data_IF_986904757035
#
_entry.id   IF_986904757035
#
_cell.length_a   1.000
_cell.length_b   1.000
_cell.length_c   1.000
_cell.angle_alpha   90.00
_cell.angle_beta   90.00
_cell.angle_gamma   90.00
#
_symmetry.space_group_name_H-M   'P 1'
#
loop_
_entity.id
_entity.type
_entity.pdbx_description
1 polymer ?
#
# COMPACT_ATOMS: atom_id res chain seq x y z
N UNK A 1 7.05 20.36 -0.06
CA UNK A 1 7.08 18.66 -0.83
C UNK A 1 5.13 18.85 -1.05
N UNK A 2 4.62 19.73 -1.35
CA UNK A 2 2.86 20.16 -0.81
C UNK A 2 2.59 20.21 -2.02
N UNK A 3 2.92 20.60 -2.85
CA UNK A 3 2.70 21.35 -4.27
C UNK A 3 1.88 20.77 -5.41
N UNK A 4 1.07 19.76 -5.49
CA UNK A 4 0.69 18.95 -6.27
C UNK A 4 -1.16 18.91 -5.85
N UNK A 5 -1.78 19.33 -4.73
CA UNK A 5 -2.98 19.45 -4.67
C UNK A 5 -3.12 21.08 -4.21
N UNK A 6 -2.50 22.07 -5.40
CA UNK A 6 -2.49 23.81 -5.78
C UNK A 6 -3.89 23.18 -6.76
N UNK A 7 -4.48 22.47 -7.51
CA UNK A 7 -5.37 22.39 -8.43
C UNK A 7 -7.20 22.82 -7.77
N UNK A 8 -7.67 23.78 -7.80
CA UNK A 8 -8.83 23.95 -6.95
C UNK A 8 -9.90 22.69 -7.27
N UNK A 9 -9.66 21.65 -8.26
CA UNK A 9 -10.69 20.88 -8.00
C UNK A 9 -10.63 19.68 -7.69
N UNK A 10 -11.63 19.53 -6.18
CA UNK A 10 -11.83 17.58 -5.94
C UNK A 10 -11.76 16.82 -6.90
N UNK A 11 -11.31 15.75 -6.86
CA UNK A 11 -11.16 14.91 -7.41
C UNK A 11 -12.45 13.60 -6.58
N UNK A 12 -13.04 13.32 -7.51
CA UNK A 12 -13.93 12.12 -7.29
C UNK A 12 -13.45 10.85 -7.04
N UNK A 13 -14.22 9.59 -6.18
CA UNK A 13 -13.61 8.39 -5.88
C UNK A 13 -14.74 7.66 -5.62
N UNK A 14 -14.74 6.39 -5.48
CA UNK A 14 -15.86 5.22 -5.55
C UNK A 14 -15.41 4.51 -4.87
N UNK A 15 -16.13 4.43 -3.34
CA UNK A 15 -15.60 3.76 -2.67
C UNK A 15 -16.15 1.93 -2.55
N UNK A 16 -15.12 1.26 -2.74
CA UNK A 16 -15.27 -0.34 -2.78
C UNK A 16 -14.45 -1.25 -2.14
N UNK A 17 -15.97 -1.66 -1.28
CA UNK A 17 -15.97 -1.97 0.02
C UNK A 17 -15.02 -3.54 0.12
N UNK A 18 -15.77 -4.19 -0.60
CA UNK A 18 -15.34 -6.15 -0.87
C UNK A 18 -13.47 -5.98 -1.08
N UNK A 19 -12.92 -5.11 -1.83
CA UNK A 19 -11.52 -4.82 -2.04
C UNK A 19 -10.71 -3.85 -1.30
N UNK A 20 -11.07 -3.56 -0.28
CA UNK A 20 -10.73 -2.19 0.85
C UNK A 20 -10.21 -1.35 -0.08
N UNK A 21 -10.90 -0.67 -0.77
CA UNK A 21 -10.22 0.47 -1.84
C UNK A 21 -10.88 1.16 -2.25
N UNK A 22 -10.64 2.59 -2.51
CA UNK A 22 -11.18 3.21 -3.30
C UNK A 22 -10.72 4.07 -5.07
N UNK A 23 -11.62 4.14 -5.38
CA UNK A 23 -11.42 3.94 -7.14
C UNK A 23 -11.63 5.63 -7.52
N UNK A 24 -10.89 6.22 -8.16
CA UNK A 24 -10.54 7.06 -8.55
C UNK A 24 -10.92 7.19 -10.29
N UNK A 25 -12.34 8.37 -10.13
CA UNK A 25 -12.69 8.34 -11.67
C UNK A 25 -11.95 8.91 -12.64
N UNK A 26 -10.95 10.41 -11.96
CA UNK A 26 -10.79 11.21 -13.11
C UNK A 26 -9.03 10.89 -13.19
N UNK A 27 -8.40 10.87 -14.55
CA UNK A 27 -7.16 10.72 -15.25
C UNK A 27 -6.27 11.18 -14.82
N UNK A 28 -6.25 12.78 -14.08
CA UNK A 28 -4.86 13.45 -13.66
C UNK A 28 -5.10 13.14 -12.34
N UNK A 29 -5.20 12.42 -11.71
CA UNK A 29 -5.47 12.83 -10.13
C UNK A 29 -3.95 11.83 -9.61
N UNK A 30 -3.17 11.32 -10.24
CA UNK A 30 -2.07 10.71 -10.21
C UNK A 30 -1.05 11.30 -9.68
N UNK A 31 -1.56 11.92 -7.95
CA UNK A 31 0.05 12.56 -7.57
C UNK A 31 0.91 11.19 -7.29
N UNK A 32 2.43 11.46 -7.25
CA UNK A 32 3.28 11.05 -7.73
C UNK A 32 3.71 9.58 -6.30
N UNK A 33 2.69 10.32 -5.06
CA UNK A 33 3.03 9.41 -3.83
C UNK A 33 1.88 8.99 -3.44
N UNK A 34 0.22 9.32 -3.86
CA UNK A 34 -0.45 8.72 -3.78
C UNK A 34 -1.20 7.35 -5.03
N UNK A 35 -1.99 6.07 -4.83
CA UNK A 35 -2.66 5.28 -5.26
C UNK A 35 -1.33 4.06 -6.33
N UNK A 36 -2.00 3.25 -6.42
CA UNK A 36 -0.86 2.05 -6.60
C UNK A 36 0.79 2.28 -6.82
N UNK A 37 1.00 1.86 -5.86
CA UNK A 37 3.08 1.15 -5.94
C UNK A 37 2.76 0.41 -4.49
N UNK A 38 1.91 -0.15 -3.72
CA UNK A 38 2.14 -1.05 -2.58
C UNK A 38 3.23 -2.28 -3.62
N UNK A 39 3.36 -2.17 -4.48
CA UNK A 39 4.33 -3.38 -4.57
C UNK A 39 4.52 -3.69 -6.19
N UNK A 40 4.92 -2.82 -6.57
CA UNK A 40 5.97 -2.24 -7.66
C UNK A 40 6.27 -1.04 -8.10
N UNK A 41 7.89 -1.06 -8.54
CA UNK A 41 8.27 0.41 -9.17
C UNK A 41 8.29 0.32 -10.87
N UNK A 42 7.85 -0.41 -11.65
CA UNK A 42 7.55 -1.03 -12.83
C UNK A 42 6.19 0.29 -12.97
N UNK A 43 6.07 0.86 -14.23
CA UNK A 43 5.34 1.18 -14.95
C UNK A 43 4.22 0.32 -14.66
N UNK A 44 2.63 0.26 -14.73
CA UNK A 44 1.47 -0.30 -14.34
C UNK A 44 0.91 -1.17 -16.12
N UNK A 45 1.63 -1.97 -16.27
CA UNK A 45 1.86 -3.29 -17.52
C UNK A 45 0.29 -4.04 -17.51
N UNK A 46 -0.62 -3.85 -16.46
CA UNK A 46 -1.53 -5.08 -16.55
C UNK A 46 -2.14 -5.01 -17.20
N UNK A 47 -2.75 -4.26 -17.71
CA UNK A 47 -3.68 -3.78 -18.57
C UNK A 47 -3.11 -4.46 -20.34
N UNK A 48 -1.40 -4.10 -20.47
CA UNK A 48 -1.34 -4.56 -21.78
C UNK A 48 -0.60 -5.92 -21.56
N UNK A 49 -0.34 -6.04 -20.75
CA UNK A 49 -0.14 -7.96 -20.48
C UNK A 49 -1.61 -8.44 -20.51
N UNK A 50 -2.55 -8.57 -20.31
CA UNK A 50 -4.09 -8.93 -20.04
C UNK A 50 -4.40 -8.83 -21.39
N UNK A 51 -4.16 -7.61 -22.19
CA UNK A 51 -4.63 -7.78 -23.52
C UNK A 51 -3.56 -8.42 -24.67
N UNK A 52 -2.35 -8.65 -24.24
CA UNK A 52 -1.19 -9.96 -24.95
C UNK A 52 -1.68 -10.77 -24.84
N UNK A 53 -2.14 -11.65 -22.98
CA UNK A 53 -2.71 -13.00 -23.23
C UNK A 53 -3.93 -13.58 -23.77
N UNK A 54 -5.03 -12.15 -24.00
CA UNK A 54 -5.92 -12.68 -24.62
C UNK A 54 -5.42 -12.84 -26.04
N UNK A 55 -4.74 -11.66 -26.70
CA UNK A 55 -4.67 -11.93 -28.45
C UNK A 55 -3.66 -12.88 -28.96
N UNK A 56 -2.89 -14.10 -27.77
CA UNK A 56 -1.91 -15.00 -28.20
C UNK A 56 -2.93 -15.71 -28.73
N UNK A 57 -4.09 -16.06 -28.43
CA UNK A 57 -5.04 -16.85 -28.81
C UNK A 57 -5.67 -16.74 -30.47
N UNK A 58 -5.64 -15.47 -30.64
CA UNK A 58 -6.00 -15.45 -32.23
C UNK A 58 -5.73 -14.60 -32.85
N UNK A 59 -4.25 -14.81 -33.22
CA UNK A 59 -2.80 -14.14 -34.29
C UNK A 59 -1.76 -14.58 -34.02
N UNK A 60 -1.20 -15.02 -34.98
CA UNK A 60 0.77 -15.16 -34.76
C UNK A 60 1.35 -14.20 -34.90
N UNK A 61 1.21 -13.11 -34.48
CA UNK A 61 1.59 -11.82 -34.22
C UNK A 61 2.59 -11.69 -33.50
N UNK A 62 3.95 -10.70 -34.08
CA UNK A 62 5.54 -10.79 -33.69
C UNK A 62 5.14 -10.22 -31.72
N UNK A 63 5.99 -10.45 -30.59
CA UNK A 63 5.73 -10.75 -29.99
C UNK A 63 6.19 -9.35 -29.06
N UNK A 64 5.27 -8.35 -28.17
CA UNK A 64 6.08 -7.88 -27.27
C UNK A 64 6.38 -8.31 -25.68
N UNK A 65 7.10 -9.26 -25.57
CA UNK A 65 7.09 -10.23 -24.27
C UNK A 65 7.74 -9.42 -23.34
N UNK A 66 6.62 -9.02 -21.62
CA UNK A 66 7.13 -8.50 -21.10
C UNK A 66 7.77 -9.07 -20.30
N UNK A 67 9.17 -8.55 -19.02
CA UNK A 67 10.39 -9.18 -18.46
C UNK A 67 9.33 -9.85 -17.53
N UNK A 68 8.15 -9.81 -16.89
CA UNK A 68 7.44 -10.15 -15.73
C UNK A 68 6.79 -11.07 -16.44
N UNK A 69 6.58 -11.11 -17.95
CA UNK A 69 5.88 -12.59 -18.37
C UNK A 69 7.14 -13.82 -18.70
N UNK A 70 8.46 -13.18 -18.83
CA UNK A 70 9.18 -13.56 -19.46
C UNK A 70 9.86 -14.52 -17.55
N UNK A 71 9.74 -13.82 -16.77
CA UNK A 71 10.22 -14.67 -15.27
C UNK A 71 8.92 -15.67 -14.67
N UNK A 72 7.78 -15.03 -15.21
CA UNK A 72 6.81 -16.20 -14.87
C UNK A 72 6.60 -17.41 -15.66
N UNK A 73 7.31 -17.32 -16.74
CA UNK A 73 6.70 -18.58 -17.98
C UNK A 73 8.14 -19.95 -17.46
N UNK A 74 9.32 -18.67 -17.41
CA UNK A 74 10.73 -19.39 -16.61
C UNK A 74 9.84 -20.53 -15.70
N UNK A 75 9.87 -19.82 -14.66
CA UNK A 75 9.44 -20.12 -12.96
C UNK A 75 8.44 -21.17 -13.46
N UNK A 76 7.04 -20.94 -14.55
CA UNK A 76 6.08 -22.29 -14.80
C UNK A 76 7.12 -23.65 -15.49
N UNK A 77 8.03 -23.18 -15.96
CA UNK A 77 8.92 -24.15 -16.74
C UNK A 77 9.76 -25.13 -15.92
N UNK A 78 10.33 -24.19 -14.95
CA UNK A 78 11.13 -24.70 -13.90
C UNK A 78 10.29 -25.80 -13.15
N UNK A 79 8.76 -25.80 -12.75
CA UNK A 79 7.88 -26.55 -11.89
C UNK A 79 7.31 -27.29 -12.38
N UNK A 80 7.88 -27.60 -13.64
CA UNK A 80 6.68 -28.26 -15.44
C UNK A 80 5.02 -27.73 -14.82
N UNK A 81 4.79 -26.86 -15.03
CA UNK A 81 3.48 -26.56 -14.78
C UNK A 81 3.07 -25.74 -16.13
N UNK A 82 2.30 -26.44 -17.05
CA UNK A 82 1.59 -26.12 -18.03
C UNK A 82 0.74 -24.77 -18.41
N UNK A 83 0.30 -23.66 -19.06
CA UNK A 83 0.00 -22.57 -19.40
C UNK A 83 -2.12 -23.18 -19.18
N UNK A 84 -2.73 -22.98 -18.04
CA UNK A 84 -3.75 -23.29 -18.09
C UNK A 84 -4.86 -22.50 -18.73
N UNK A 85 -5.57 -23.23 -19.34
CA UNK A 85 -6.74 -22.11 -20.25
C UNK A 85 -7.89 -21.60 -19.75
N UNK A 86 -7.61 -21.45 -17.75
CA UNK A 86 -8.02 -20.73 -16.95
C UNK A 86 -7.64 -19.62 -16.68
N UNK A 87 -6.34 -19.52 -17.01
CA UNK A 87 -5.78 -18.15 -16.68
C UNK A 87 -6.13 -17.21 -17.70
N UNK A 88 -6.49 -17.72 -19.23
CA UNK A 88 -6.89 -16.68 -20.15
C UNK A 88 -8.85 -16.29 -19.76
N UNK A 89 -8.94 -17.49 -19.46
CA UNK A 89 -10.85 -17.07 -19.44
C UNK A 89 -10.62 -16.29 -17.81
N UNK A 90 -9.97 -16.31 -16.67
CA UNK A 90 -9.81 -15.21 -15.89
C UNK A 90 -9.32 -13.82 -16.14
N UNK A 91 -8.34 -13.65 -17.45
CA UNK A 91 -7.82 -12.63 -18.39
C UNK A 91 -9.33 -11.70 -18.81
N UNK A 92 -10.02 -12.42 -19.32
CA UNK A 92 -11.36 -12.00 -20.29
C UNK A 92 -12.11 -11.72 -19.61
N UNK A 93 -12.63 -12.26 -18.01
CA UNK A 93 -13.72 -11.96 -17.15
C UNK A 93 -13.61 -10.85 -16.27
N UNK A 94 -12.21 -10.25 -16.17
CA UNK A 94 -11.86 -9.06 -15.99
C UNK A 94 -11.34 -8.00 -16.71
N UNK A 95 -11.29 -8.51 -18.26
CA UNK A 95 -11.61 -7.13 -18.99
C UNK A 95 -12.91 -6.45 -19.14
N UNK A 96 -13.60 -7.87 -19.42
CA UNK A 96 -15.34 -7.70 -19.60
C UNK A 96 -15.69 -6.60 -18.05
N UNK A 97 -15.43 -7.34 -17.02
CA UNK A 97 -15.72 -6.61 -16.23
C UNK A 97 -15.50 -4.91 -15.75
N UNK A 98 -14.01 -5.20 -16.12
CA UNK A 98 -13.11 -3.38 -16.05
C UNK A 98 -13.55 -2.60 -17.29
N UNK A 99 -14.23 -3.02 -18.28
CA UNK A 99 -14.92 -2.35 -19.70
C UNK A 99 -12.56 -1.88 -20.07
N UNK A 100 -12.06 -2.80 -20.49
CA UNK A 100 -10.71 -2.47 -20.85
C UNK A 100 -9.97 -1.35 -20.07
N UNK A 101 -9.95 -0.83 -18.85
CA UNK A 101 -9.39 0.26 -18.25
C UNK A 101 -8.26 -0.35 -17.70
N UNK A 102 -7.27 0.45 -17.47
CA UNK A 102 -6.19 0.33 -16.43
C UNK A 102 -6.88 0.51 -14.83
N UNK A 103 -7.13 -0.86 -14.40
CA UNK A 103 -7.08 -0.78 -13.13
C UNK A 103 -6.16 -0.52 -11.91
N UNK A 104 -4.57 -0.72 -12.46
CA UNK A 104 -3.92 0.08 -11.69
C UNK A 104 -3.62 1.14 -11.44
N UNK A 105 -3.69 2.13 -11.99
CA UNK A 105 -3.49 3.53 -11.72
C UNK A 105 -4.16 4.54 -10.94
N UNK A 106 -5.55 3.79 -10.30
CA UNK A 106 -6.56 4.77 -10.01
C UNK A 106 -6.95 3.87 -8.64
N UNK A 107 -6.06 2.80 -7.99
CA UNK A 107 -6.87 2.76 -6.78
C UNK A 107 -5.75 3.07 -5.09
N UNK A 108 -6.98 3.97 -4.65
CA UNK A 108 -6.08 4.28 -3.43
C UNK A 108 -6.30 3.26 -2.52
N UNK A 109 -4.93 3.13 -1.22
CA UNK A 109 -5.49 2.37 -0.21
C UNK A 109 -6.31 3.14 1.04
N UNK A 110 -7.41 2.57 1.49
CA UNK A 110 -8.13 3.06 2.76
C UNK A 110 -7.22 4.14 3.34
N UNK A 111 -6.55 4.02 3.63
CA UNK A 111 -5.01 5.05 4.44
C UNK A 111 -4.87 6.35 3.49
N UNK A 112 -4.91 6.04 2.36
CA UNK A 112 -4.63 7.01 1.33
C UNK A 112 -5.44 7.90 0.65
N UNK A 113 -6.84 7.30 0.66
CA UNK A 113 -8.19 7.81 0.20
C UNK A 113 -8.63 8.77 1.56
N UNK A 114 -8.54 8.33 2.65
CA UNK A 114 -8.88 8.83 3.96
C UNK A 114 -8.03 10.30 4.23
N UNK A 115 -6.68 10.05 4.43
CA UNK A 115 -6.00 11.13 4.10
C UNK A 115 -6.11 12.43 2.87
N UNK A 116 -6.43 11.87 2.33
CA UNK A 116 -7.19 12.97 0.77
C UNK A 116 -8.55 13.67 0.58
N UNK A 117 -9.10 12.88 1.60
CA UNK A 117 -10.12 13.58 2.00
C UNK A 117 -10.27 14.01 3.59
N UNK A 118 -9.88 13.76 4.49
CA UNK A 118 -9.79 14.71 5.66
C UNK A 118 -9.03 15.43 5.87
N UNK A 119 -7.52 15.00 5.73
CA UNK A 119 -6.04 16.24 5.71
C UNK A 119 -6.02 17.33 4.66
N UNK A 120 -6.05 16.70 3.48
CA UNK A 120 -6.18 17.22 2.33
C UNK A 120 -7.47 18.08 1.72
N UNK A 121 -8.65 17.68 1.54
CA UNK A 121 -9.85 17.74 1.30
C UNK A 121 -9.60 17.94 -0.42
N UNK A 122 -9.22 16.87 -0.78
CA UNK A 122 -8.28 16.42 -2.21
C UNK A 122 -9.78 15.74 -3.11
N UNK A 123 -10.37 15.08 -2.65
CA UNK A 123 -11.51 14.06 -2.88
C UNK A 123 -12.40 13.92 -2.06
N UNK A 124 -13.43 13.31 -3.24
CA UNK A 124 -14.67 13.21 -2.95
C UNK A 124 -14.89 11.72 -3.05
N UNK A 125 -15.81 11.35 -2.06
CA UNK A 125 -15.93 9.64 -1.56
C UNK A 125 -17.35 9.28 -2.02
N UNK A 126 -17.83 8.75 -2.91
CA UNK A 126 -19.09 8.38 -3.15
C UNK A 126 -19.59 6.91 -2.99
N UNK A 127 -20.54 6.54 -2.51
CA UNK A 127 -21.13 4.83 -2.38
C UNK A 127 -20.86 4.17 -4.01
N UNK A 128 -21.24 3.23 -4.36
CA UNK A 128 -21.32 1.89 -5.49
C UNK A 128 -22.54 2.61 -6.07
N UNK A 129 -23.94 3.02 -5.00
CA UNK A 129 -24.99 4.01 -5.72
C UNK A 129 -24.97 5.40 -5.80
N UNK A 130 -23.49 5.59 -6.17
CA UNK A 130 -23.31 7.21 -6.10
C UNK A 130 -23.72 8.21 -5.50
N UNK A 131 -24.05 7.75 -4.20
CA UNK A 131 -24.41 8.52 -3.18
C UNK A 131 -23.06 9.49 -2.23
N UNK A 132 -22.83 10.67 -2.26
CA UNK A 132 -21.62 11.04 -1.27
C UNK A 132 -21.61 10.95 -0.25
N UNK A 133 -20.69 10.25 0.66
CA UNK A 133 -20.33 10.32 2.17
C UNK A 133 -19.66 10.97 2.15
N UNK A 134 -20.47 11.79 3.79
CA UNK A 134 -19.50 12.50 4.70
C UNK A 134 -18.32 12.05 5.04
N UNK A 135 -17.13 12.42 5.71
CA UNK A 135 -16.20 11.79 6.29
C UNK A 135 -16.57 10.61 7.97
N UNK A 136 -17.64 10.82 8.00
CA UNK A 136 -17.69 10.25 9.45
C UNK A 136 -18.20 9.08 8.71
N UNK A 137 -19.22 8.93 7.79
CA UNK A 137 -19.40 7.51 6.85
C UNK A 137 -18.32 6.92 6.48
N UNK A 138 -17.30 7.44 5.76
CA UNK A 138 -16.52 7.46 5.15
C UNK A 138 -15.54 6.71 6.45
N UNK A 139 -15.50 6.98 7.44
CA UNK A 139 -14.54 6.33 9.19
C UNK A 139 -15.31 5.00 9.38
N UNK A 140 -16.45 5.25 9.59
CA UNK A 140 -17.36 4.48 9.94
C UNK A 140 -17.64 2.89 8.86
N UNK A 141 -17.57 3.21 7.72
CA UNK A 141 -17.38 2.07 6.78
C UNK A 141 -16.28 1.63 6.59
N UNK A 142 -15.00 2.42 6.92
CA UNK A 142 -13.71 1.83 6.57
C UNK A 142 -13.29 1.08 8.03
N UNK A 143 -13.85 1.54 9.07
CA UNK A 143 -13.46 0.73 9.98
C UNK A 143 -14.06 -0.30 10.45
N UNK A 144 -15.22 -0.57 9.80
CA UNK A 144 -16.32 -1.40 9.53
C UNK A 144 -15.25 -2.47 8.46
N UNK A 145 -14.65 -2.04 7.52
CA UNK A 145 -13.75 -2.97 6.43
C UNK A 145 -12.86 -3.41 7.48
N UNK A 146 -12.37 -2.51 8.08
CA UNK A 146 -10.58 -2.93 9.02
C UNK A 146 -10.74 -2.62 10.58
N UNK A 147 -11.07 -3.46 10.76
CA UNK A 147 -11.41 -3.17 12.88
C UNK A 147 -10.35 -2.51 13.37
N UNK A 148 -9.02 -2.23 12.96
CA UNK A 148 -7.84 -1.95 13.28
C UNK A 148 -7.99 0.32 12.48
N UNK A 149 -8.49 -0.49 11.53
CA UNK A 149 -8.39 0.97 10.86
C UNK A 149 -8.06 2.39 11.35
N UNK A 150 -8.41 2.92 12.79
CA UNK A 150 -7.90 3.97 13.17
C UNK A 150 -6.54 4.05 13.76
N UNK A 151 -6.40 2.88 14.27
CA UNK A 151 -4.30 3.14 14.47
C UNK A 151 -3.98 2.73 13.46
N UNK A 152 -4.48 2.28 12.45
CA UNK A 152 -3.04 2.03 11.10
C UNK A 152 -3.36 3.51 10.62
N UNK A 153 -4.61 4.45 10.62
CA UNK A 153 -4.84 5.53 10.18
C UNK A 153 -3.82 6.53 10.33
N UNK A 154 -3.64 6.57 12.07
CA UNK A 154 -3.18 7.37 12.47
C UNK A 154 -1.80 7.51 12.93
N UNK A 155 -1.41 6.06 12.59
CA UNK A 155 0.35 6.27 12.10
C UNK A 155 0.57 6.26 10.61
N UNK A 156 -0.33 6.25 9.69
CA UNK A 156 -0.50 6.68 8.05
C UNK A 156 -0.18 8.17 8.48
N UNK A 157 -0.95 9.21 9.22
CA UNK A 157 -0.96 10.45 9.16
C UNK A 157 0.04 11.40 9.78
N UNK A 158 0.09 10.60 10.82
CA UNK A 158 1.62 10.67 11.77
C UNK A 158 2.74 10.91 10.27
N UNK A 159 2.82 9.68 9.98
CA UNK A 159 3.83 9.97 8.75
C UNK A 159 3.73 10.67 7.58
N UNK A 160 2.81 11.05 6.99
CA UNK A 160 2.50 11.88 5.99
C UNK A 160 2.59 13.36 6.68
N UNK A 161 2.54 13.63 7.89
CA UNK A 161 2.37 14.87 8.15
C UNK A 161 4.18 15.57 8.83
N UNK A 162 5.42 13.99 9.10
CA UNK A 162 6.89 14.21 8.87
C UNK A 162 7.36 13.85 7.43
N UNK A 163 6.26 14.10 6.43
CA UNK A 163 6.45 14.44 5.25
C UNK A 163 7.04 12.87 4.32
N UNK A 164 6.95 11.94 4.95
CA UNK A 164 6.82 10.45 4.74
C UNK A 164 5.83 10.09 3.15
N UNK A 165 6.07 9.12 2.74
CA UNK A 165 4.73 8.61 1.73
C UNK A 165 4.87 6.92 2.33
N UNK A 166 4.03 6.51 3.08
CA UNK A 166 3.67 5.43 3.55
C UNK A 166 3.09 4.77 2.82
N UNK A 167 3.68 3.66 2.67
CA UNK A 167 3.17 2.37 1.32
C UNK A 167 2.81 0.92 2.32
N UNK A 168 2.21 0.32 1.90
CA UNK A 168 2.28 -1.53 2.27
C UNK A 168 4.00 -2.21 2.84
N UNK A 169 3.35 -2.22 3.83
CA UNK A 169 4.70 -3.08 3.72
C UNK A 169 4.98 -4.65 3.50
N UNK A 170 3.68 -5.50 3.55
CA UNK A 170 3.81 -6.64 3.65
C UNK A 170 4.59 -7.80 3.09
N UNK A 171 5.61 -7.11 1.98
CA UNK A 171 6.64 -7.68 1.26
C UNK A 171 8.06 -7.93 2.19
N UNK A 172 7.69 -7.36 3.04
CA UNK A 172 9.44 -7.21 3.95
C UNK A 172 8.40 -7.67 5.58
N UNK A 173 7.09 -8.14 5.79
CA UNK A 173 6.66 -8.76 7.16
C UNK A 173 6.30 -7.14 7.74
N UNK A 174 6.04 -6.09 7.30
CA UNK A 174 5.83 -4.97 8.18
C UNK A 174 4.99 -4.19 7.57
N UNK A 175 4.52 -3.53 8.86
CA UNK A 175 2.72 -2.65 8.21
C UNK A 175 2.73 -1.38 7.13
N UNK A 176 4.09 -0.81 7.12
CA UNK A 176 4.57 0.26 6.36
C UNK A 176 5.74 -0.05 5.90
N UNK A 177 6.19 0.50 4.53
CA UNK A 177 7.88 1.27 4.00
C UNK A 177 7.38 2.96 3.97
N UNK A 178 8.41 3.41 4.69
CA UNK A 178 8.49 4.88 4.25
C UNK A 178 9.14 5.03 2.88
N UNK A 179 8.65 6.14 2.35
CA UNK A 179 9.42 6.63 1.56
C UNK A 179 9.67 8.10 1.37
N UNK A 180 10.62 8.93 0.60
CA UNK A 180 10.90 10.13 1.10
C UNK A 180 10.03 11.06 -0.39
N UNK A 181 9.84 10.39 -1.50
CA UNK A 181 9.20 11.13 -2.23
C UNK A 181 8.37 9.68 -3.22
N UNK A 182 7.82 8.94 -2.76
CA UNK A 182 7.28 7.78 -2.89
C UNK A 182 8.29 6.48 -4.03
N UNK A 183 7.88 5.38 -4.37
CA UNK A 183 8.32 4.34 -5.02
C UNK A 183 8.91 4.27 -6.30
N UNK A 184 8.68 5.79 -6.79
CA UNK A 184 8.94 5.26 -8.26
C UNK A 184 10.37 5.84 -8.37
N UNK A 185 10.34 6.99 -7.62
CA UNK A 185 11.82 7.71 -7.25
C UNK A 185 12.84 7.25 -6.14
N UNK A 186 12.47 6.83 -5.81
CA UNK A 186 13.45 6.10 -3.97
C UNK A 186 13.31 5.27 -3.55
N UNK A 187 14.38 4.46 -3.09
CA UNK A 187 14.19 3.46 -2.02
C UNK A 187 13.47 3.95 -0.50
N UNK A 188 12.41 2.92 0.08
CA UNK A 188 12.51 3.45 0.90
C UNK A 188 13.08 3.09 2.59
N UNK A 189 13.10 4.30 3.20
CA UNK A 189 14.51 3.84 3.94
C UNK A 189 13.99 2.94 5.22
N UNK A 190 12.66 3.24 5.27
CA UNK A 190 12.10 2.74 6.65
C UNK A 190 11.55 1.92 6.69
N UNK A 191 11.18 0.46 7.39
CA UNK A 191 10.13 -0.52 7.49
C UNK A 191 9.51 -0.06 8.62
N UNK A 192 8.49 -0.46 8.84
CA UNK A 192 7.75 0.68 9.98
C UNK A 192 6.90 -0.77 10.36
N UNK A 193 7.11 -1.49 11.47
CA UNK A 193 5.99 -2.53 12.29
C UNK A 193 5.37 -2.01 13.37
N UNK A 194 3.63 -1.67 13.04
CA UNK A 194 2.80 -1.11 14.54
C UNK A 194 2.72 -2.22 15.91
N UNK A 195 3.11 -1.72 16.74
CA UNK A 195 3.38 -2.88 17.83
C UNK A 195 1.98 -2.71 18.48
N UNK A 196 0.93 -3.65 19.01
CA UNK A 196 -0.28 -3.56 19.16
C UNK A 196 0.08 -3.71 20.59
N UNK A 197 -0.45 -2.85 22.28
CA UNK A 197 -0.44 -2.82 23.24
C UNK A 197 -0.96 -4.72 23.76
N UNK A 198 -1.52 -5.38 22.97
CA UNK A 198 -1.70 -6.62 23.68
C UNK A 198 -1.34 -7.65 22.77
N UNK A 199 -0.31 -7.22 22.03
CA UNK A 199 0.47 -8.63 21.26
C UNK A 199 1.60 -8.45 22.14
N UNK A 200 2.23 -9.66 22.21
CA UNK A 200 3.35 -9.66 22.92
C UNK A 200 4.17 -10.02 21.57
N UNK A 201 5.62 -9.30 21.03
CA UNK A 201 6.34 -10.08 20.16
C UNK A 201 7.65 -10.46 20.84
N UNK A 202 8.20 -11.60 20.61
CA UNK A 202 8.74 -12.25 21.54
C UNK A 202 10.08 -12.10 20.08
N UNK A 203 11.37 -11.93 20.84
CA UNK A 203 12.76 -11.73 20.76
C UNK A 203 13.16 -12.55 19.82
N UNK A 204 12.46 -13.67 18.73
CA UNK A 204 12.77 -14.10 17.89
C UNK A 204 11.86 -13.60 16.41
N UNK A 205 10.85 -13.49 16.63
CA UNK A 205 9.86 -12.77 15.80
C UNK A 205 10.97 -11.15 15.22
N UNK A 206 11.06 -10.53 16.28
CA UNK A 206 11.30 -9.09 15.84
C UNK A 206 12.89 -9.59 15.58
N UNK A 207 13.52 -10.05 16.09
CA UNK A 207 14.96 -10.52 15.03
C UNK A 207 14.89 -11.39 13.53
N UNK A 208 13.78 -12.16 13.28
CA UNK A 208 13.01 -12.11 11.75
C UNK A 208 13.40 -11.19 11.12
N UNK A 209 12.23 -10.13 11.96
CA UNK A 209 11.99 -8.83 10.81
C UNK A 209 13.20 -8.23 10.92
N UNK A 210 13.79 -7.55 11.64
CA UNK A 210 15.39 -7.24 11.91
C UNK A 210 16.05 -7.90 10.32
N UNK A 211 16.38 -8.85 10.32
CA UNK A 211 17.29 -9.83 9.57
C UNK A 211 16.44 -9.62 8.21
N UNK A 212 15.29 -9.95 7.67
CA UNK A 212 14.72 -9.15 6.29
C UNK A 212 14.72 -7.88 5.77
N UNK A 213 14.67 -6.85 6.95
CA UNK A 213 14.27 -5.76 7.02
C UNK A 213 16.07 -5.18 6.21
N UNK A 214 17.37 -5.38 7.38
CA UNK A 214 18.27 -5.33 6.90
C UNK A 214 18.95 -5.86 5.37
N UNK A 215 18.69 -7.10 4.84
CA UNK A 215 18.76 -7.73 3.37
C UNK A 215 18.71 -6.77 2.52
N UNK A 216 17.33 -6.05 2.87
CA UNK A 216 16.92 -5.24 1.60
C UNK A 216 17.06 -3.71 2.51
N UNK A 217 18.23 -3.23 3.12
CA UNK A 217 18.95 -2.30 3.62
C UNK A 217 17.53 -1.41 3.88
N UNK A 218 16.74 -1.88 4.87
CA UNK A 218 15.46 -0.87 5.59
C UNK A 218 16.18 -1.39 6.75
N UNK A 219 15.99 0.25 7.43
CA UNK A 219 15.84 -0.03 8.91
C UNK A 219 14.63 -0.26 9.48
N UNK A 220 14.49 -0.91 10.50
CA UNK A 220 13.05 -1.40 11.19
C UNK A 220 12.87 -0.41 12.45
N UNK A 221 11.65 -0.01 12.25
CA UNK A 221 10.80 0.92 12.84
C UNK A 221 9.81 0.23 14.24
N UNK A 222 9.96 -0.11 15.15
CA UNK A 222 8.94 -0.48 15.92
C UNK A 222 7.72 0.78 16.30
N UNK A 223 6.92 0.82 16.20
CA UNK A 223 6.13 1.59 15.57
C UNK A 223 4.93 1.53 17.35
N UNK A 224 4.88 2.22 18.28
CA UNK A 224 4.19 2.04 19.49
C UNK A 224 2.93 2.87 19.19
N UNK A 225 1.99 2.81 19.05
CA UNK A 225 0.62 3.20 18.56
C UNK A 225 -0.41 3.11 19.99
N UNK A 226 -0.48 4.07 21.35
CA UNK A 226 -1.40 3.88 21.89
C UNK A 226 -2.56 4.21 21.51
N UNK A 227 -3.64 3.52 21.02
CA UNK A 227 -4.93 4.19 21.33
C UNK A 227 -5.86 4.22 22.01
N UNK A 228 -6.91 5.63 21.72
CA UNK A 228 -8.33 5.87 22.61
C UNK A 228 -9.08 4.91 23.20
N UNK A 229 -9.94 5.22 24.20
CA UNK A 229 -10.89 4.43 24.43
C UNK A 229 -11.88 4.10 23.11
N UNK A 230 -11.87 5.16 22.91
CA UNK A 230 -12.92 5.28 21.52
C UNK A 230 -12.52 5.66 20.17
N UNK A 231 -12.55 5.09 19.01
CA UNK A 231 -12.00 5.11 17.66
C UNK A 231 -13.39 5.07 16.99
N UNK A 232 -13.95 5.98 17.51
CA UNK A 232 -15.89 5.86 16.33
C UNK A 232 -15.87 7.02 15.33
N UNK A 233 -14.71 7.53 15.96
CA UNK A 233 -15.33 9.27 15.17
C UNK A 233 -13.64 9.76 15.14
N UNK A 234 -13.59 10.64 13.54
CA UNK A 234 -11.83 10.96 13.12
C UNK A 234 -11.23 11.80 14.55
N UNK A 235 -12.24 12.93 15.10
CA UNK A 235 -11.45 13.56 15.82
C UNK A 235 -10.79 12.77 17.18
N UNK A 236 -10.65 11.52 17.60
CA UNK A 236 -9.94 10.45 17.94
C UNK A 236 -8.38 10.72 18.04
N UNK A 237 -8.44 11.19 16.65
CA UNK A 237 -6.85 11.54 15.86
C UNK A 237 -5.86 12.21 17.18
N UNK A 238 -6.61 13.31 17.75
CA UNK A 238 -5.83 14.10 18.80
C UNK A 238 -5.59 13.23 19.93
N UNK A 239 -5.84 12.40 20.35
CA UNK A 239 -5.76 11.57 21.61
C UNK A 239 -4.84 10.36 20.98
N UNK A 240 -4.36 10.04 19.77
CA UNK A 240 -3.60 8.98 19.59
C UNK A 240 -2.24 8.75 20.30
N UNK A 241 -1.24 8.41 21.03
CA UNK A 241 0.03 8.99 21.50
C UNK A 241 1.11 7.69 20.33
N UNK A 242 1.80 8.29 19.40
CA UNK A 242 3.10 7.45 18.78
C UNK A 242 4.45 7.55 19.15
N UNK A 243 4.67 6.57 19.22
CA UNK A 243 6.32 6.68 19.86
C UNK A 243 6.91 5.49 19.16
N UNK A 244 8.28 6.07 18.42
CA UNK A 244 8.81 5.53 17.52
C UNK A 244 10.22 4.31 18.50
N UNK A 245 10.27 3.36 17.86
CA UNK A 245 11.75 2.81 18.68
C UNK A 245 12.58 2.19 17.38
N UNK A 246 13.90 2.78 17.04
CA UNK A 246 14.54 1.93 16.17
C UNK A 246 15.28 0.47 16.60
N UNK A 247 14.82 -0.26 16.16
CA UNK A 247 15.41 -1.75 16.25
C UNK A 247 17.07 -1.92 15.10
N UNK A 248 17.74 -1.86 15.94
CA UNK A 248 19.13 -1.66 14.90
C UNK A 248 19.76 -3.55 15.09
N UNK A 249 20.18 -3.74 13.93
CA UNK A 249 20.82 -5.51 14.55
C UNK A 249 22.00 -5.24 15.10
N UNK A 250 21.63 -6.01 16.35
CA UNK A 250 22.66 -6.01 17.87
C UNK A 250 24.25 -7.37 17.03
N UNK A 251 25.15 -6.56 17.34
CA UNK A 251 26.07 -6.58 16.28
C UNK A 251 27.07 -6.70 17.69
N UNK A 252 27.85 -7.72 17.82
CA UNK A 252 28.46 -8.29 19.19
C UNK A 252 30.03 -7.69 19.44
N UNK A 253 30.39 -7.02 18.29
CA UNK A 253 31.41 -6.11 18.52
C UNK A 253 31.31 -4.33 18.94
N UNK A 254 29.98 -3.96 18.35
CA UNK A 254 29.39 -2.47 19.16
C UNK A 254 28.06 -2.90 20.00
N UNK A 255 27.70 -3.63 20.40
CA UNK A 255 26.93 -3.68 21.25
C UNK A 255 27.10 -4.31 22.64
N UNK A 256 28.27 -5.29 22.34
CA UNK A 256 28.90 -5.80 24.18
C UNK A 256 29.20 -4.21 24.94
N UNK A 257 28.75 -4.48 26.06
CA UNK A 257 29.38 -3.95 27.16
C UNK A 257 30.66 -3.45 27.13
N UNK A 258 31.91 -2.48 26.92
CA UNK A 258 33.16 -2.39 26.82
C UNK A 258 33.25 -2.61 28.27
N UNK A 259 33.63 -4.19 28.93
CA UNK A 259 34.14 -4.26 30.18
C UNK A 259 35.77 -3.72 30.44
N UNK A 260 35.62 -2.42 30.65
CA UNK A 260 36.92 -1.50 31.02
C UNK A 260 37.87 -2.02 32.31
N UNK A 261 38.57 -3.06 31.53
CA UNK A 261 39.63 -4.41 32.82
C UNK A 261 40.10 -2.85 33.28
#
# INVERSE_FOLDING_TARGET
MLTLFQTKKKHNGVFIAFGKYVWLENKHAACSTFGKGALSRSDPTWLQRTRALTAQTTTNGNELQYLEQLTVNRRRQRRGLQQNESDVERANRILSATGDRNFEEYRLDLYEAFYLLYALDAIRINDPSRQLLSVDDCWMRFSQCVPEFATYYAVYHYYRTLGWAPKQGSKFGVDYVLYRSGPRHMHGDFAVKIMHPNESYDWQTLHQLARVCTQVKKTLILCYAKSPTSTTHPSCLSDFEIRELIMKRWSPEKNREKWVR
#
